data_IF_101256774697
#
_entry.id   IF_101256774697
#
_cell.length_a   1.000
_cell.length_b   1.000
_cell.length_c   1.000
_cell.angle_alpha   90.00
_cell.angle_beta   90.00
_cell.angle_gamma   90.00
#
_symmetry.space_group_name_H-M   'P 1'
#
loop_
_entity.id
_entity.type
_entity.pdbx_description
1 polymer ?
#
# COMPACT_ATOMS: atom_id res chain seq x y z
N UNK A 1 5.95 13.06 -6.98
CA UNK A 1 5.78 11.64 -6.89
C UNK A 1 4.16 10.97 -6.96
N UNK A 2 3.69 9.75 -7.54
CA UNK A 2 2.52 9.24 -7.83
C UNK A 2 2.80 7.84 -7.43
N UNK A 3 1.83 7.51 -6.11
CA UNK A 3 1.58 6.06 -6.13
C UNK A 3 0.60 5.74 -6.38
N UNK A 4 0.30 4.47 -6.52
CA UNK A 4 -0.85 3.91 -6.90
C UNK A 4 -0.88 2.34 -6.13
N UNK A 5 -2.03 2.15 -5.34
CA UNK A 5 -2.13 1.82 -4.22
C UNK A 5 -3.47 0.44 -5.11
N UNK A 6 -2.87 -0.79 -4.55
CA UNK A 6 -3.90 -2.06 -4.97
C UNK A 6 -4.28 -2.61 -3.73
N UNK A 7 -5.85 -2.56 -3.34
CA UNK A 7 -6.02 -3.13 -2.22
C UNK A 7 -5.77 -4.73 -1.96
N UNK A 8 -5.79 -5.55 -0.83
CA UNK A 8 -5.75 -6.49 -0.64
C UNK A 8 -6.76 -7.75 -1.58
N UNK A 9 -6.46 -9.10 -1.68
CA UNK A 9 -7.18 -9.63 -2.84
C UNK A 9 -7.96 -10.26 -1.67
N UNK A 10 -8.11 -10.34 -0.82
CA UNK A 10 -9.21 -10.20 0.45
C UNK A 10 -10.44 -9.41 0.36
N UNK A 11 -9.95 -8.38 0.27
CA UNK A 11 -11.19 -7.52 -0.25
C UNK A 11 -11.48 -7.30 -1.90
N UNK A 12 -11.35 -7.92 -2.71
CA UNK A 12 -11.68 -8.10 -4.06
C UNK A 12 -12.81 -9.09 -3.71
N UNK A 13 -12.05 -10.54 -3.48
CA UNK A 13 -13.82 -11.46 -3.32
C UNK A 13 -14.86 -11.23 -2.37
N UNK A 14 -15.25 -10.03 -1.96
CA UNK A 14 -16.05 -9.66 -1.34
C UNK A 14 -17.23 -9.27 -2.46
N UNK A 15 -18.58 -9.07 -2.00
CA UNK A 15 -19.77 -8.26 -2.53
C UNK A 15 -19.75 -7.40 -3.12
N UNK A 16 -19.97 -6.40 -4.27
CA UNK A 16 -19.90 -5.09 -4.27
C UNK A 16 -19.79 -3.83 -3.10
N UNK A 17 -21.47 -3.77 -2.37
CA UNK A 17 -21.47 -3.32 -1.42
C UNK A 17 -20.25 -3.00 -0.54
N UNK A 18 -19.89 -4.49 0.17
CA UNK A 18 -19.16 -4.93 1.08
C UNK A 18 -17.20 -4.25 0.66
N UNK A 19 -17.00 -4.55 -0.67
CA UNK A 19 -16.17 -3.86 -1.72
C UNK A 19 -15.79 -2.50 -1.33
N UNK A 20 -17.05 -1.62 -1.98
CA UNK A 20 -17.32 -0.41 -1.51
C UNK A 20 -16.64 0.56 -0.39
N UNK A 21 -17.27 -0.44 0.54
CA UNK A 21 -16.86 -0.21 2.02
C UNK A 21 -15.77 0.19 2.37
N UNK A 22 -14.98 -1.38 1.72
CA UNK A 22 -13.90 -1.49 2.66
C UNK A 22 -13.07 -0.76 1.72
N UNK A 23 -12.96 -0.53 0.50
CA UNK A 23 -12.47 0.68 -0.24
C UNK A 23 -12.55 1.93 0.26
N UNK A 24 -13.32 2.29 0.28
CA UNK A 24 -14.17 3.60 1.52
C UNK A 24 -12.63 4.37 2.89
N UNK A 25 -13.27 2.82 3.97
CA UNK A 25 -12.17 2.59 4.58
C UNK A 25 -11.09 2.52 4.21
N UNK A 26 -10.22 2.02 3.23
CA UNK A 26 -8.98 1.95 2.75
C UNK A 26 -8.48 3.64 2.78
N UNK A 27 -8.95 4.07 1.89
CA UNK A 27 -8.77 5.39 1.55
C UNK A 27 -9.03 6.86 2.31
N UNK A 28 -9.67 6.53 3.26
CA UNK A 28 -10.02 7.30 4.49
C UNK A 28 -8.78 7.19 5.63
N UNK A 29 -8.59 5.52 5.15
CA UNK A 29 -7.34 5.20 6.56
C UNK A 29 -5.90 6.50 6.47
N UNK A 30 -5.56 5.99 4.68
CA UNK A 30 -4.66 6.37 3.94
C UNK A 30 -4.40 8.08 3.97
N UNK A 31 -5.78 8.05 4.04
CA UNK A 31 -5.58 10.07 3.41
C UNK A 31 -5.34 11.08 5.27
N UNK A 32 -6.02 10.04 6.48
CA UNK A 32 -5.85 10.23 7.76
C UNK A 32 -4.38 10.25 7.93
N UNK A 33 -3.58 9.21 7.68
CA UNK A 33 -2.80 8.86 7.90
C UNK A 33 -1.22 9.99 6.88
N UNK A 34 -1.54 10.30 6.04
CA UNK A 34 -0.80 10.77 5.25
C UNK A 34 -0.79 12.31 5.14
N UNK A 35 -2.47 12.93 5.53
CA UNK A 35 -2.23 14.17 6.35
C UNK A 35 -1.69 14.56 7.33
N UNK A 36 -1.83 14.25 8.38
CA UNK A 36 0.06 14.08 9.24
C UNK A 36 1.08 14.39 8.57
N UNK A 37 1.80 13.89 7.39
CA UNK A 37 3.30 14.01 6.95
C UNK A 37 2.77 15.31 5.95
N UNK A 38 1.67 15.65 5.58
CA UNK A 38 1.79 16.80 4.94
C UNK A 38 0.05 16.80 4.21
N UNK A 39 -0.66 17.80 4.37
CA UNK A 39 -1.85 17.92 4.04
C UNK A 39 -2.07 18.15 2.48
N UNK A 40 -1.00 18.76 1.63
CA UNK A 40 -1.07 18.58 0.42
C UNK A 40 -1.19 17.10 0.12
N UNK A 41 -0.44 16.28 0.62
CA UNK A 41 -0.37 14.55 -0.28
C UNK A 41 -1.98 14.80 -0.50
N UNK A 42 -1.73 14.49 -2.18
CA UNK A 42 -3.45 14.50 -2.38
C UNK A 42 -3.92 12.77 -2.56
N UNK A 43 -5.28 12.17 -2.09
CA UNK A 43 -5.47 11.00 -1.85
C UNK A 43 -6.70 10.74 -2.38
N UNK A 44 -6.73 10.11 -3.54
CA UNK A 44 -8.07 9.89 -4.22
C UNK A 44 -8.03 8.24 -4.84
N UNK A 45 -8.96 7.69 -5.42
CA UNK A 45 -8.82 6.52 -5.97
C UNK A 45 -10.45 6.14 -6.03
N UNK A 46 -10.55 4.97 -7.03
CA UNK A 46 -11.78 4.26 -7.66
C UNK A 46 -12.37 3.42 -6.79
N UNK A 47 -13.02 2.35 -7.12
CA UNK A 47 -13.66 0.97 -6.71
C UNK A 47 -12.68 -0.17 -6.72
N UNK A 48 -11.51 -0.23 -7.18
CA UNK A 48 -10.31 -1.49 -7.34
C UNK A 48 -9.11 -0.88 -7.02
N UNK A 49 -8.80 0.69 -6.71
CA UNK A 49 -7.54 1.09 -6.39
C UNK A 49 -7.95 2.21 -5.68
N UNK A 50 -6.63 2.95 -4.73
CA UNK A 50 -6.21 4.24 -4.34
C UNK A 50 -4.89 4.70 -5.09
N UNK A 51 -5.07 6.36 -5.60
CA UNK A 51 -4.24 6.74 -6.27
C UNK A 51 -3.67 7.83 -5.04
N UNK A 52 -2.38 8.19 -5.09
CA UNK A 52 -1.63 9.32 -3.68
C UNK A 52 -0.75 9.69 -4.48
N UNK A 53 -0.71 11.34 -4.53
CA UNK A 53 0.30 11.97 -5.18
C UNK A 53 0.55 13.32 -4.25
N UNK A 54 2.26 12.44 -3.83
CA UNK A 54 2.90 13.38 -3.03
C UNK A 54 3.46 14.39 -3.71
N UNK A 55 3.64 15.74 -3.37
CA UNK A 55 4.29 16.94 -3.73
C UNK A 55 5.90 16.61 -3.75
N UNK A 56 6.12 17.10 -4.73
CA UNK A 56 7.76 17.33 -5.04
C UNK A 56 8.41 18.00 -4.57
N UNK A 57 10.22 17.97 -4.33
CA UNK A 57 10.69 19.26 -3.83
C UNK A 57 10.46 19.19 -2.02
N UNK A 58 9.82 18.31 -1.57
CA UNK A 58 9.50 17.93 0.37
C UNK A 58 10.19 17.21 0.55
N UNK A 59 11.00 16.09 0.10
CA UNK A 59 11.42 15.00 0.69
C UNK A 59 10.63 14.17 1.03
N UNK A 60 9.50 14.06 0.95
CA UNK A 60 8.22 13.31 1.70
C UNK A 60 7.80 11.83 0.93
N UNK A 61 8.66 11.92 -0.45
CA UNK A 61 8.50 10.39 -0.69
C UNK A 61 8.70 9.65 -0.17
N UNK A 62 9.85 9.31 0.69
CA UNK A 62 10.25 7.81 1.72
C UNK A 62 9.33 8.03 2.29
N UNK A 63 9.43 8.85 3.62
CA UNK A 63 8.27 8.81 4.57
C UNK A 63 7.01 8.78 4.37
N UNK A 64 6.55 8.80 2.84
CA UNK A 64 4.87 8.31 2.32
C UNK A 64 4.80 6.94 2.37
N UNK A 65 6.02 6.45 1.72
CA UNK A 65 6.27 4.87 1.11
C UNK A 65 6.59 4.18 2.33
N UNK A 66 7.02 4.62 3.31
CA UNK A 66 6.89 3.63 4.75
C UNK A 66 6.27 3.54 5.79
N UNK A 67 5.15 5.16 5.78
CA UNK A 67 3.66 4.82 6.23
C UNK A 67 3.21 3.84 5.39
N UNK A 68 2.66 3.96 4.20
CA UNK A 68 1.81 3.11 3.28
C UNK A 68 2.31 1.47 3.33
N UNK A 69 3.67 1.18 3.48
CA UNK A 69 3.76 -0.42 4.04
C UNK A 69 3.04 -0.45 5.24
N UNK A 70 2.73 0.27 6.32
CA UNK A 70 2.37 -0.27 7.22
C UNK A 70 0.57 -0.33 7.58
N UNK A 71 -0.22 -0.01 6.58
CA UNK A 71 -1.81 0.18 6.72
C UNK A 71 -1.96 -1.21 6.13
N UNK A 72 -3.24 -1.79 7.17
CA UNK A 72 -3.36 -3.13 6.35
C UNK A 72 -4.23 -2.70 6.04
N UNK A 73 -4.74 -3.43 4.50
CA UNK A 73 -5.61 -3.87 3.47
C UNK A 73 -4.70 -3.31 2.23
N UNK A 74 -3.21 -2.93 2.40
CA UNK A 74 -3.14 -2.78 1.15
C UNK A 74 -1.80 -3.89 0.57
N UNK A 75 -2.20 -4.21 -0.92
CA UNK A 75 -1.59 -5.39 -1.01
C UNK A 75 -0.17 -4.78 -1.86
N UNK A 76 0.27 -4.26 -2.75
CA UNK A 76 0.51 -3.56 -3.14
C UNK A 76 1.11 -1.59 -3.39
N UNK A 77 2.12 -1.32 -3.37
CA UNK A 77 2.32 0.13 -3.56
C UNK A 77 3.01 0.11 -4.75
N UNK A 78 2.51 1.10 -5.94
CA UNK A 78 3.11 1.48 -7.23
C UNK A 78 3.93 2.76 -7.49
N UNK A 79 5.31 2.80 -7.50
CA UNK A 79 5.52 3.97 -7.63
C UNK A 79 5.34 4.12 -9.22
N UNK A 80 4.92 5.14 -9.84
CA UNK A 80 4.64 5.19 -11.45
C UNK A 80 4.56 6.97 -11.71
N UNK A 81 5.21 6.97 -12.74
CA UNK A 81 4.99 7.77 -13.65
C UNK A 81 4.18 8.09 -14.51
N UNK A 82 3.11 9.35 -14.26
CA UNK A 82 1.88 9.69 -15.00
C UNK A 82 1.97 10.59 -15.99
N UNK A 83 1.98 10.29 -17.59
CA UNK A 83 1.53 11.19 -18.39
C UNK A 83 0.74 11.17 -19.02
N UNK A 84 0.30 12.14 -20.24
CA UNK A 84 -0.63 12.34 -20.81
C UNK A 84 -0.10 11.35 -22.43
N UNK A 85 -1.40 10.67 -22.66
CA UNK A 85 -1.45 9.61 -24.47
C UNK A 85 -1.00 10.31 -25.48
N UNK A 86 -0.25 10.82 -26.18
CA UNK A 86 0.10 11.09 -27.16
C UNK A 86 0.66 10.09 -28.69
N UNK A 87 1.57 9.34 -28.61
CA UNK A 87 1.24 8.27 -29.47
C UNK A 87 1.89 7.36 -28.79
N UNK A 88 2.37 6.11 -29.11
CA UNK A 88 3.19 4.62 -29.18
C UNK A 88 4.80 4.89 -28.90
N UNK A 89 5.41 5.59 -30.12
CA UNK A 89 6.64 6.20 -29.75
C UNK A 89 6.82 7.25 -28.65
N UNK A 90 5.81 7.75 -28.22
CA UNK A 90 6.28 8.61 -26.98
C UNK A 90 5.70 8.17 -25.55
N UNK A 91 5.23 6.73 -25.44
CA UNK A 91 5.14 6.01 -24.72
C UNK A 91 6.37 5.24 -24.54
N UNK A 92 7.20 5.03 -25.54
CA UNK A 92 8.21 4.37 -26.06
C UNK A 92 9.30 4.85 -25.76
N UNK A 93 9.20 6.25 -25.61
CA UNK A 93 10.44 7.20 -25.27
C UNK A 93 10.56 7.19 -23.66
N UNK A 94 9.68 7.32 -23.05
CA UNK A 94 9.50 7.68 -21.38
C UNK A 94 9.75 6.43 -21.28
N UNK A 95 9.30 5.45 -21.86
CA UNK A 95 9.66 3.72 -21.31
C UNK A 95 11.63 4.07 -21.19
N UNK A 96 11.98 4.42 -22.36
CA UNK A 96 13.39 4.21 -22.40
C UNK A 96 14.02 5.10 -21.46
N UNK A 97 13.59 5.79 -21.20
CA UNK A 97 14.09 7.66 -20.48
C UNK A 97 14.28 6.31 -18.61
N UNK A 98 13.18 5.76 -18.09
CA UNK A 98 12.64 5.20 -16.88
C UNK A 98 13.09 4.03 -16.99
N UNK A 99 13.68 2.76 -18.03
CA UNK A 99 14.39 1.93 -18.10
C UNK A 99 15.63 1.23 -18.23
N UNK A 100 16.10 2.34 -19.51
CA UNK A 100 17.24 1.69 -20.52
C UNK A 100 18.55 1.34 -19.06
N UNK A 101 18.85 2.11 -18.58
CA UNK A 101 19.98 2.04 -17.33
C UNK A 101 19.96 0.42 -16.54
N UNK A 102 18.29 0.17 -16.37
CA UNK A 102 18.51 -1.09 -15.46
C UNK A 102 17.89 -1.97 -16.31
N UNK A 103 18.21 -2.01 -17.85
CA UNK A 103 17.98 -3.76 -18.58
C UNK A 103 19.49 -3.85 -18.92
N UNK A 104 20.46 -3.32 -18.68
CA UNK A 104 21.85 -3.15 -19.24
C UNK A 104 21.95 -5.17 -18.94
N UNK A 105 22.36 -6.08 -19.44
CA UNK A 105 23.02 -6.96 -19.72
C UNK A 105 21.46 -8.31 -19.02
N UNK A 106 20.72 -7.29 -18.80
CA UNK A 106 19.26 -8.38 -18.22
C UNK A 106 18.17 -8.48 -19.06
N UNK A 107 17.54 -9.86 -18.98
CA UNK A 107 16.50 -9.98 -20.00
C UNK A 107 15.12 -9.28 -18.89
N UNK A 108 14.39 -9.06 -20.03
CA UNK A 108 13.08 -8.18 -19.97
C UNK A 108 11.30 -8.59 -20.71
N UNK A 109 10.54 -8.44 -20.32
CA UNK A 109 9.65 -8.45 -20.79
C UNK A 109 8.50 -6.60 -20.85
N UNK A 110 7.71 -6.30 -21.68
CA UNK A 110 7.13 -5.13 -21.55
C UNK A 110 5.81 -6.13 -21.13
N UNK A 111 4.68 -5.64 -20.18
CA UNK A 111 3.40 -5.90 -20.38
C UNK A 111 2.53 -4.54 -20.04
N UNK A 112 1.51 -4.75 -21.44
CA UNK A 112 0.63 -3.24 -21.82
C UNK A 112 -0.69 -3.78 -20.88
N UNK A 113 -1.23 -3.08 -20.91
CA UNK A 113 -2.58 -2.48 -20.06
C UNK A 113 -3.10 -1.52 -21.03
N UNK A 114 -5.04 -1.59 -21.45
CA UNK A 114 -5.81 -0.44 -22.11
C UNK A 114 -6.79 -0.54 -21.37
N UNK A 115 -7.14 0.65 -20.91
CA UNK A 115 -8.84 1.06 -20.37
C UNK A 115 -9.31 1.95 -21.36
N UNK A 116 -10.44 1.90 -21.67
CA UNK A 116 -10.77 2.77 -23.26
C UNK A 116 -11.14 2.34 -24.06
N UNK A 117 -11.11 2.71 -25.64
CA UNK A 117 -11.61 2.51 -26.54
C UNK A 117 -9.87 3.77 -27.12
N UNK A 118 -8.88 2.71 -28.16
CA UNK A 118 -7.98 2.69 -28.86
C UNK A 118 -7.95 2.36 -30.07
N UNK A 119 -6.71 3.14 -31.00
CA UNK A 119 -6.74 2.64 -32.59
C UNK A 119 -5.64 1.01 -32.47
N UNK A 120 -5.08 0.80 -31.45
CA UNK A 120 -3.85 -0.16 -31.77
C UNK A 120 -4.04 -1.15 -29.85
N UNK A 121 -3.81 -2.20 -30.26
CA UNK A 121 -3.91 -3.25 -29.34
C UNK A 121 -2.44 -3.21 -28.09
N UNK A 122 -2.95 -3.97 -27.02
CA UNK A 122 -1.20 -3.62 -26.15
C UNK A 122 -0.63 -4.47 -26.42
N UNK A 123 -0.70 -5.26 -27.20
CA UNK A 123 0.03 -5.78 -28.05
C UNK A 123 0.97 -5.30 -29.05
N UNK A 124 0.49 -4.25 -29.81
CA UNK A 124 1.04 -3.44 -30.70
C UNK A 124 2.30 -2.25 -29.80
N UNK A 125 1.75 -1.68 -28.92
CA UNK A 125 2.29 -1.16 -27.85
C UNK A 125 3.43 -1.68 -27.24
N UNK A 126 3.46 -3.14 -26.79
CA UNK A 126 4.69 -4.09 -26.09
C UNK A 126 5.26 -4.34 -26.94
N UNK A 127 5.06 -4.13 -28.25
CA UNK A 127 5.74 -4.43 -29.53
C UNK A 127 7.17 -2.96 -29.49
N UNK A 128 6.00 -1.83 -29.96
CA UNK A 128 6.90 -0.88 -30.71
C UNK A 128 7.86 0.16 -28.74
N UNK A 129 7.06 -0.77 -27.88
CA UNK A 129 7.72 -0.25 -26.26
C UNK A 129 9.11 -1.23 -26.57
N UNK A 130 9.21 -2.17 -26.52
CA UNK A 130 10.00 -3.73 -26.24
C UNK A 130 10.95 -3.34 -27.56
N UNK A 131 10.85 -3.22 -28.75
CA UNK A 131 11.55 -2.91 -29.70
C UNK A 131 12.57 -1.34 -29.51
N UNK A 132 12.35 0.05 -28.91
CA UNK A 132 12.65 0.88 -28.70
C UNK A 132 13.45 0.21 -27.11
N UNK A 133 13.47 -0.33 -26.28
CA UNK A 133 14.55 -0.52 -25.65
C UNK A 133 14.97 -1.36 -25.67
N UNK A 134 14.80 -2.02 -26.73
CA UNK A 134 16.23 -3.23 -26.88
C UNK A 134 16.75 -2.87 -27.71
N UNK A 135 17.03 -1.36 -28.42
CA UNK A 135 17.80 -0.84 -28.98
C UNK A 135 18.64 -0.05 -28.56
N UNK A 136 18.05 0.82 -27.13
CA UNK A 136 18.81 1.57 -26.21
C UNK A 136 19.11 1.43 -25.16
N UNK A 137 18.88 0.03 -24.66
CA UNK A 137 19.15 -0.40 -23.19
C UNK A 137 20.50 -1.29 -22.86
N UNK A 138 20.81 -2.11 -24.43
CA UNK A 138 21.96 -3.18 -23.84
C UNK A 138 21.50 -4.24 -23.06
N UNK A 139 19.88 -4.30 -23.43
CA UNK A 139 19.47 -5.87 -22.70
C UNK A 139 20.34 -7.21 -23.19
N UNK A 140 20.37 -7.93 -22.36
CA UNK A 140 20.49 -9.28 -23.09
C UNK A 140 19.64 -10.21 -24.05
N UNK A 141 18.05 -9.64 -23.96
CA UNK A 141 17.18 -10.29 -24.88
C UNK A 141 15.72 -10.15 -24.02
N UNK A 142 14.45 -10.48 -25.21
CA UNK A 142 13.55 -10.71 -24.52
C UNK A 142 12.82 -11.78 -24.27
N UNK A 143 12.54 -11.94 -22.46
CA UNK A 143 12.20 -13.16 -22.11
C UNK A 143 10.40 -12.90 -21.39
N UNK A 144 9.57 -13.64 -22.44
CA UNK A 144 8.05 -13.60 -21.70
C UNK A 144 7.83 -14.73 -20.86
N UNK A 145 8.30 -15.27 -20.68
CA UNK A 145 7.86 -16.84 -19.29
C UNK A 145 8.96 -15.85 -18.13
N UNK A 146 9.89 -15.90 -17.86
CA UNK A 146 10.45 -15.46 -16.67
C UNK A 146 11.93 -14.20 -16.77
N UNK A 147 11.34 -12.60 -17.39
CA UNK A 147 12.33 -11.78 -16.99
C UNK A 147 12.70 -11.29 -15.74
N UNK A 148 13.94 -10.81 -15.87
CA UNK A 148 14.51 -10.05 -14.79
C UNK A 148 13.70 -8.98 -14.45
N UNK A 149 13.02 -8.16 -14.95
CA UNK A 149 12.59 -7.15 -15.66
C UNK A 149 11.40 -6.70 -16.22
N UNK A 150 10.45 -6.79 -15.54
CA UNK A 150 8.88 -6.23 -16.13
C UNK A 150 8.51 -4.78 -16.02
N UNK A 151 8.73 -4.30 -17.40
CA UNK A 151 8.45 -3.01 -17.71
C UNK A 151 6.90 -3.02 -17.88
N UNK A 152 6.05 -2.66 -17.17
CA UNK A 152 4.93 -2.36 -16.66
C UNK A 152 4.00 -0.66 -17.39
N UNK A 153 3.13 -1.20 -18.27
CA UNK A 153 2.41 0.25 -18.74
C UNK A 153 0.89 0.22 -18.73
N UNK A 154 0.26 1.12 -18.35
CA UNK A 154 -1.11 0.77 -18.31
C UNK A 154 -1.70 2.77 -19.10
N UNK A 155 -2.50 2.33 -20.31
CA UNK A 155 -3.01 3.52 -20.65
C UNK A 155 -4.64 3.43 -20.51
N UNK A 156 -5.18 4.37 -20.29
CA UNK A 156 -6.15 4.57 -19.50
C UNK A 156 -6.48 5.94 -19.92
N UNK A 157 -7.54 5.80 -21.12
CA UNK A 157 -8.44 6.96 -21.78
C UNK A 157 -6.94 7.92 -22.60
N UNK A 158 -6.87 9.23 -22.63
CA UNK A 158 -6.09 9.95 -22.83
C UNK A 158 -4.49 10.22 -21.73
N UNK A 159 -4.92 9.28 -21.13
CA UNK A 159 -3.37 9.13 -20.43
C UNK A 159 -3.08 8.02 -20.32
N UNK A 160 -1.80 7.58 -20.46
CA UNK A 160 -0.84 6.51 -19.49
C UNK A 160 -0.16 6.45 -18.32
N UNK A 161 0.19 5.59 -17.44
CA UNK A 161 1.65 5.19 -16.09
C UNK A 161 2.45 3.87 -16.76
N UNK A 162 3.25 4.49 -16.42
CA UNK A 162 5.01 3.76 -16.27
C UNK A 162 5.12 3.18 -14.89
N UNK A 163 4.82 1.79 -14.38
CA UNK A 163 5.00 1.26 -12.92
C UNK A 163 6.98 1.80 -12.77
N UNK A 164 7.70 2.17 -12.47
CA UNK A 164 9.10 2.15 -11.92
C UNK A 164 9.35 0.73 -10.98
N UNK A 165 8.56 1.00 -9.44
CA UNK A 165 9.09 0.02 -8.98
C UNK A 165 7.91 -0.74 -7.97
N UNK A 166 7.20 -1.32 -7.43
CA UNK A 166 6.25 -2.15 -6.77
C UNK A 166 7.16 -3.02 -5.59
N UNK A 167 5.97 -2.45 -4.14
CA UNK A 167 6.42 -2.39 -2.98
C UNK A 167 5.33 -3.50 -2.38
N UNK A 168 5.52 -4.20 -1.45
CA UNK A 168 4.53 -5.25 -1.27
C UNK A 168 4.41 -4.57 0.18
N UNK A 169 2.63 -4.58 0.39
CA UNK A 169 1.97 -4.14 1.51
C UNK A 169 1.59 -4.89 2.71
N UNK A 170 1.15 -4.42 3.49
CA UNK A 170 0.84 -5.30 5.05
C UNK A 170 0.08 -6.19 4.45
N UNK A 171 -1.06 -6.37 3.61
CA UNK A 171 -2.44 -7.12 3.05
C UNK A 171 -3.29 -6.96 4.14
N UNK A 172 -4.13 -8.39 4.55
CA UNK A 172 -5.53 -7.66 5.17
C UNK A 172 -6.24 -7.22 4.57
N UNK A 173 -7.22 -6.50 5.77
CA UNK A 173 -8.20 -5.65 5.72
C UNK A 173 -8.02 -4.16 6.44
N UNK A 174 -9.09 -3.25 5.53
CA UNK A 174 -8.48 -1.89 5.73
C UNK A 174 -9.50 -2.25 7.25
N UNK A 175 -8.39 -1.16 8.29
CA UNK A 175 -8.56 -1.10 9.94
C UNK A 175 -10.11 -0.17 9.91
N UNK A 176 -11.25 -0.97 10.20
CA UNK A 176 -12.68 -0.52 11.25
C UNK A 176 -13.49 -0.93 9.78
N UNK A 177 -13.23 -1.72 9.05
CA UNK A 177 -14.26 -1.99 8.10
C UNK A 177 -14.73 -3.62 9.06
N UNK A 178 -14.47 -4.12 9.94
CA UNK A 178 -14.77 -4.96 10.52
C UNK A 178 -15.98 -4.31 11.62
N UNK A 179 -15.21 -4.74 12.81
CA UNK A 179 -16.50 -4.47 14.26
C UNK A 179 -14.90 -3.84 14.78
N UNK A 180 -15.03 -3.48 16.33
CA UNK A 180 -13.99 -3.16 17.22
C UNK A 180 -14.14 -4.07 18.49
N UNK A 181 -12.95 -4.20 19.02
CA UNK A 181 -12.43 -5.80 19.55
C UNK A 181 -11.56 -4.70 20.80
N UNK A 182 -12.18 -5.93 22.47
CA UNK A 182 -11.08 -5.92 23.24
C UNK A 182 -10.25 -6.69 23.53
N UNK A 183 -9.32 -6.45 23.41
CA UNK A 183 -7.83 -7.17 23.45
C UNK A 183 -7.60 -6.97 24.78
N UNK A 184 -7.44 -8.43 25.19
CA UNK A 184 -6.41 -8.65 26.48
C UNK A 184 -5.27 -8.18 26.65
N UNK A 185 -4.72 -7.31 26.84
CA UNK A 185 -2.91 -7.04 27.00
C UNK A 185 -2.39 -7.40 28.29
N UNK A 186 -1.46 -8.21 28.21
CA UNK A 186 -0.74 -8.88 29.27
C UNK A 186 0.65 -7.91 29.79
N UNK A 187 1.16 -7.47 28.49
CA UNK A 187 2.43 -6.94 28.66
C UNK A 187 3.65 -7.96 27.88
N UNK A 188 2.88 -9.29 27.90
CA UNK A 188 3.72 -10.24 27.09
C UNK A 188 3.89 -10.31 25.77
N UNK A 189 4.93 -10.77 25.07
CA UNK A 189 5.03 -11.06 23.88
C UNK A 189 3.60 -11.67 22.95
N UNK A 190 2.55 -12.69 23.50
CA UNK A 190 1.79 -13.16 22.95
C UNK A 190 0.54 -11.99 22.54
N UNK A 191 0.15 -11.73 23.68
CA UNK A 191 -1.00 -11.06 23.44
C UNK A 191 -0.46 -9.11 22.85
N UNK A 192 0.58 -8.71 22.38
CA UNK A 192 0.82 -8.16 21.67
C UNK A 192 1.19 -9.15 20.06
N UNK A 193 1.32 -9.81 19.68
CA UNK A 193 1.32 -10.00 18.49
C UNK A 193 -0.23 -10.32 18.05
N UNK A 194 -1.04 -11.02 18.75
CA UNK A 194 -2.33 -11.31 18.86
C UNK A 194 -3.05 -10.12 18.47
N UNK A 195 -2.99 -8.88 18.69
CA UNK A 195 -3.08 -7.55 18.99
C UNK A 195 -3.06 -7.10 17.64
N UNK A 196 -1.47 -7.71 17.05
CA UNK A 196 -1.19 -7.06 15.09
C UNK A 196 -2.08 -7.75 14.66
N UNK A 197 -1.86 -9.14 14.66
CA UNK A 197 -2.85 -9.90 13.70
C UNK A 197 -4.06 -9.38 13.36
N UNK A 198 -5.01 -8.70 14.48
CA UNK A 198 -6.58 -8.64 14.76
C UNK A 198 -6.40 -7.29 14.04
N UNK A 199 -5.36 -6.48 14.07
CA UNK A 199 -5.50 -5.38 13.38
C UNK A 199 -5.03 -5.90 11.68
N UNK A 200 -4.19 -6.57 11.33
CA UNK A 200 -4.33 -6.92 10.04
C UNK A 200 -5.29 -7.34 9.59
N UNK A 201 -6.36 -8.13 10.65
CA UNK A 201 -7.77 -8.43 9.79
C UNK A 201 -9.04 -7.36 9.66
N UNK A 202 -8.68 -6.13 10.03
CA UNK A 202 -9.24 -4.92 10.18
C UNK A 202 -10.29 -4.71 11.65
N UNK A 203 -9.67 -5.48 12.44
CA UNK A 203 -10.74 -5.06 13.63
C UNK A 203 -9.67 -3.90 14.13
N UNK A 204 -10.77 -3.00 14.82
CA UNK A 204 -10.15 -2.03 15.79
C UNK A 204 -10.21 -2.46 17.39
N UNK A 205 -8.77 -2.81 17.45
CA UNK A 205 -8.42 -3.17 18.70
C UNK A 205 -8.88 -1.62 19.96
N UNK A 206 -9.26 -2.38 20.98
CA UNK A 206 -9.04 -1.56 22.52
C UNK A 206 -8.88 -2.56 23.33
N UNK A 207 -7.72 -1.89 24.36
CA UNK A 207 -7.35 -2.76 24.99
C UNK A 207 -7.67 -3.13 26.26
N UNK A 208 -7.51 -4.07 27.19
CA UNK A 208 -7.94 -4.30 28.25
C UNK A 208 -6.81 -4.64 29.27
N UNK A 209 -6.12 -4.34 29.85
CA UNK A 209 -5.01 -4.90 30.74
C UNK A 209 -5.42 -4.68 32.23
N UNK A 210 -5.40 -6.06 32.62
CA UNK A 210 -5.82 -6.19 34.17
C UNK A 210 -4.33 -6.12 35.18
N UNK A 211 -4.13 -4.88 35.44
CA UNK A 211 -2.80 -4.37 36.30
C UNK A 211 -2.79 -5.54 37.85
N UNK A 212 -1.86 -5.95 37.69
CA UNK A 212 -0.98 -6.77 39.10
C UNK A 212 0.47 -6.62 39.63
N UNK A 213 1.03 -5.37 38.60
CA UNK A 213 1.70 -5.42 38.62
C UNK A 213 2.26 -3.91 39.10
N UNK A 214 1.68 -3.28 39.68
CA UNK A 214 1.57 -1.52 40.02
C UNK A 214 1.71 -1.14 38.94
N UNK A 215 2.03 0.39 38.95
CA UNK A 215 2.55 1.20 37.93
C UNK A 215 3.48 1.42 37.14
N UNK A 216 4.62 0.76 37.36
CA UNK A 216 5.66 0.11 36.54
C UNK A 216 5.29 -0.65 35.37
N UNK A 217 4.29 -1.68 35.53
CA UNK A 217 4.33 -2.68 34.73
C UNK A 217 3.29 -1.90 33.99
N UNK A 218 2.21 -1.30 34.49
CA UNK A 218 1.30 -0.40 33.20
C UNK A 218 1.72 0.69 32.08
N UNK A 219 2.97 1.22 32.92
CA UNK A 219 3.40 2.11 31.74
C UNK A 219 4.45 0.85 30.69
N UNK A 220 4.99 0.28 31.33
CA UNK A 220 5.53 -1.15 29.98
C UNK A 220 4.36 -1.44 28.91
N UNK A 221 2.98 -1.82 29.43
CA UNK A 221 2.14 -2.31 28.86
C UNK A 221 1.78 -1.12 28.09
N UNK A 222 1.78 0.22 28.57
CA UNK A 222 0.87 1.37 27.36
C UNK A 222 1.55 1.79 26.38
N UNK A 223 3.11 1.65 26.54
CA UNK A 223 4.13 2.06 25.80
C UNK A 223 4.31 0.81 24.76
N UNK A 224 4.01 -0.48 24.73
CA UNK A 224 3.51 -1.68 23.62
C UNK A 224 2.41 -1.39 22.79
N UNK A 225 1.37 -0.77 23.36
CA UNK A 225 0.06 -0.89 23.05
C UNK A 225 0.06 0.46 22.76
N UNK A 226 0.86 1.76 22.58
CA UNK A 226 1.17 2.77 22.00
C UNK A 226 1.70 2.86 20.67
N UNK A 227 2.93 1.48 20.85
CA UNK A 227 3.61 0.86 20.05
C UNK A 227 3.18 0.71 18.97
N UNK A 228 1.92 -0.30 18.93
CA UNK A 228 0.93 -1.65 17.79
C UNK A 228 0.17 -0.25 17.61
N UNK A 229 -0.23 0.79 18.04
CA UNK A 229 -1.14 1.69 17.78
C UNK A 229 -0.83 2.50 16.82
N UNK A 230 0.51 3.04 16.89
CA UNK A 230 1.02 4.08 15.95
C UNK A 230 1.36 3.86 14.86
N UNK A 231 2.10 2.04 15.12
CA UNK A 231 2.66 1.57 13.77
C UNK A 231 1.49 0.88 12.56
N UNK A 232 0.49 0.56 13.36
CA UNK A 232 -0.61 -0.25 12.48
C UNK A 232 -2.03 0.14 12.90
N UNK A 233 -2.36 0.69 13.76
CA UNK A 233 -3.50 1.18 13.82
C UNK A 233 -3.71 2.75 14.15
N UNK A 234 -3.19 3.85 13.70
CA UNK A 234 -2.89 5.19 14.11
C UNK A 234 -4.30 6.13 13.97
N UNK A 235 -4.63 5.51 12.15
CA UNK A 235 -5.86 5.65 11.46
C UNK A 235 -7.20 5.80 12.36
N UNK A 236 -7.03 5.09 13.65
CA UNK A 236 -8.36 5.34 14.63
C UNK A 236 -7.82 5.25 15.53
N UNK A 237 -8.61 5.87 17.05
CA UNK A 237 -8.24 6.31 17.99
C UNK A 237 -8.68 4.63 18.92
N UNK A 238 -7.46 4.46 19.73
CA UNK A 238 -7.62 3.10 20.91
C UNK A 238 -8.08 3.43 22.05
N UNK A 239 -8.61 2.46 22.91
CA UNK A 239 -8.72 2.96 23.97
C UNK A 239 -8.04 1.72 24.90
N UNK A 240 -7.23 2.41 26.09
CA UNK A 240 -6.85 1.71 27.09
C UNK A 240 -7.02 1.68 28.39
N UNK A 241 -7.72 0.67 28.65
CA UNK A 241 -8.62 0.27 29.76
C UNK A 241 -7.07 -0.27 30.67
N UNK A 242 -7.05 0.03 32.19
CA UNK A 242 -6.31 -0.56 33.17
C UNK A 242 -7.23 -0.93 34.78
N UNK A 243 -7.31 -2.13 34.50
CA UNK A 243 -8.38 -3.13 35.59
C UNK A 243 -7.18 -3.27 37.08
N UNK A 244 -7.20 -2.24 38.25
CA UNK A 244 -6.59 -2.64 39.47
C UNK A 244 -6.83 -4.36 39.54
N UNK A 245 -6.34 -5.33 39.26
CA UNK A 245 -6.84 -6.92 40.12
C UNK A 245 -6.07 -7.42 41.01
N UNK A 246 -5.13 -6.41 41.71
CA UNK A 246 -5.04 -6.60 42.97
C UNK A 246 -5.84 -7.66 43.86
N UNK A 247 -6.86 -6.38 44.91
CA UNK A 247 -7.89 -7.35 45.38
C UNK A 247 -8.68 -8.50 45.04
N UNK A 248 -8.66 -8.69 43.46
CA UNK A 248 -9.29 -9.93 43.30
C UNK A 248 -8.33 -11.31 43.30
N UNK A 249 -7.26 -10.95 43.50
CA UNK A 249 -6.82 -12.12 43.53
C UNK A 249 -5.83 -12.57 45.15
N UNK A 250 -6.32 -11.73 46.06
CA UNK A 250 -6.17 -11.56 47.30
C UNK A 250 -7.35 -12.73 47.63
N UNK A 251 -8.32 -12.70 47.38
CA UNK A 251 -9.63 -13.95 47.70
C UNK A 251 -9.46 -15.40 47.70
#
# INVERSE_FOLDING_TARGET
MKLLIRPAPEVAIKSKPVRRQQMRHLRQNIRKLLARLDPEIRVEGSWDRVDVEVPDGRGLSGPALELLLRIPGISTIQEIGAFPFVSLEDVAEKAVEAFADRLAGKTFAVRARRHGEHSFRSIDLERTVGAALMQASGASGVDLKSPQVEVRIEVQDDQFHIAHRKHRGLGGYPLGSVENVLTLISGGYDSSVAAYLMMRRGLRNHFLFFNLGGTAHEVGVRQVVHYLWDRYGASHSAKFISVPFEGVVAE
#
